data_IF_056254262788
#
_entry.id   IF_056254262788
#
_cell.length_a   1.000
_cell.length_b   1.000
_cell.length_c   1.000
_cell.angle_alpha   90.00
_cell.angle_beta   90.00
_cell.angle_gamma   90.00
#
_symmetry.space_group_name_H-M   'P 1'
#
loop_
_entity.id
_entity.type
_entity.pdbx_description
1 polymer ?
#
# COMPACT_ATOMS: atom_id res chain seq x y z
N UNK A 1 18.30 -3.53 10.34
CA UNK A 1 17.63 -4.21 9.53
C UNK A 1 17.51 -4.25 8.13
N UNK A 2 17.79 -5.57 8.07
CA UNK A 2 17.82 -6.14 6.26
C UNK A 2 16.75 -5.63 5.57
N UNK A 3 16.44 -4.08 4.73
CA UNK A 3 15.76 -3.68 3.90
C UNK A 3 15.42 -4.88 2.77
N UNK A 4 14.65 -5.83 2.79
CA UNK A 4 14.80 -6.91 1.28
C UNK A 4 14.15 -5.60 0.61
N UNK A 5 15.34 -5.34 -0.56
CA UNK A 5 15.60 -4.39 -1.64
C UNK A 5 14.04 -5.03 -2.35
N UNK A 6 12.82 -3.97 -2.16
CA UNK A 6 11.84 -3.98 -3.40
C UNK A 6 12.36 -4.21 -4.74
N UNK A 7 12.28 -5.81 -5.06
CA UNK A 7 12.79 -6.68 -6.33
C UNK A 7 12.67 -5.08 -7.46
N UNK A 8 13.56 -4.43 -7.32
CA UNK A 8 13.73 -3.48 -8.76
C UNK A 8 12.95 -3.91 -9.89
N UNK A 9 11.94 -3.31 -10.21
CA UNK A 9 11.02 -3.75 -11.42
C UNK A 9 11.89 -3.14 -12.83
N UNK A 10 12.38 -3.51 -13.10
CA UNK A 10 13.01 -2.71 -14.41
C UNK A 10 12.09 -2.28 -15.43
N UNK A 11 11.10 -1.67 -14.27
CA UNK A 11 9.73 -0.96 -15.58
C UNK A 11 10.41 0.44 -15.46
N UNK A 12 10.13 1.21 -16.71
CA UNK A 12 10.48 2.52 -16.82
C UNK A 12 9.28 3.13 -15.90
N UNK A 13 9.63 4.37 -15.07
CA UNK A 13 8.56 5.23 -14.25
C UNK A 13 8.99 6.47 -14.54
N UNK A 14 7.69 6.98 -14.63
CA UNK A 14 8.34 9.00 -15.12
C UNK A 14 7.77 9.41 -14.01
N UNK A 15 8.16 10.37 -13.02
CA UNK A 15 7.55 11.43 -12.24
C UNK A 15 7.70 12.66 -12.45
N UNK A 16 6.67 13.09 -12.05
CA UNK A 16 6.53 14.96 -12.24
C UNK A 16 6.42 15.20 -10.71
N UNK A 17 7.17 16.54 -10.50
CA UNK A 17 6.20 16.88 -9.05
C UNK A 17 6.10 18.69 -10.18
N UNK A 18 5.00 19.07 -9.32
CA UNK A 18 4.52 20.68 -9.89
C UNK A 18 4.25 21.15 -8.56
N UNK A 19 5.07 22.74 -8.74
CA UNK A 19 4.21 23.85 -7.86
C UNK A 19 3.06 24.57 -7.78
N UNK A 20 2.56 25.01 -6.60
CA UNK A 20 1.69 25.80 -6.50
C UNK A 20 1.23 26.48 -8.06
N UNK A 21 2.69 27.78 -7.90
CA UNK A 21 2.53 28.97 -8.84
C UNK A 21 3.09 28.13 -10.59
N UNK A 22 3.34 26.74 -10.76
CA UNK A 22 3.75 26.32 -11.46
C UNK A 22 5.05 26.49 -12.11
N UNK A 23 5.62 27.50 -11.20
CA UNK A 23 7.55 27.48 -11.79
C UNK A 23 8.06 26.60 -11.73
N UNK A 24 8.31 25.85 -11.11
CA UNK A 24 8.66 24.76 -10.68
C UNK A 24 7.82 23.68 -11.39
N UNK A 25 7.98 22.76 -12.36
CA UNK A 25 7.35 21.51 -13.09
C UNK A 25 8.81 20.60 -13.95
N UNK A 26 9.32 19.24 -13.21
CA UNK A 26 10.22 18.87 -13.41
C UNK A 26 10.15 17.26 -13.36
N UNK A 27 10.41 16.37 -14.47
CA UNK A 27 10.19 15.19 -14.64
C UNK A 27 11.04 14.67 -14.07
N UNK A 28 11.35 13.68 -13.36
CA UNK A 28 12.48 12.63 -13.14
C UNK A 28 11.65 10.89 -13.73
N UNK A 29 12.99 10.76 -14.60
CA UNK A 29 12.69 8.91 -15.16
C UNK A 29 13.60 8.16 -14.22
N UNK A 30 13.13 6.68 -14.11
CA UNK A 30 13.68 6.06 -13.84
C UNK A 30 13.45 4.58 -13.79
N UNK A 31 14.26 3.35 -13.84
CA UNK A 31 14.18 2.15 -13.95
C UNK A 31 13.85 1.23 -13.07
N UNK A 32 12.39 1.41 -12.36
CA UNK A 32 12.15 0.71 -11.42
C UNK A 32 11.77 1.58 -10.48
N UNK A 33 12.26 2.61 -9.79
CA UNK A 33 12.18 3.71 -9.01
C UNK A 33 12.68 5.02 -9.34
N UNK A 34 12.08 6.08 -9.29
CA UNK A 34 12.30 7.13 -9.46
C UNK A 34 12.46 8.19 -8.11
N UNK A 35 13.23 8.78 -7.89
CA UNK A 35 13.45 9.67 -6.72
C UNK A 35 13.92 11.59 -7.28
N UNK A 36 12.87 11.99 -6.02
CA UNK A 36 13.09 13.26 -6.08
C UNK A 36 12.92 14.44 -4.94
N UNK A 37 14.15 15.39 -5.03
CA UNK A 37 13.57 15.67 -3.71
C UNK A 37 13.85 17.35 -4.15
N UNK A 38 12.54 18.11 -3.58
CA UNK A 38 12.74 19.66 -3.41
C UNK A 38 12.28 20.48 -2.64
N UNK A 39 13.05 21.41 -2.57
CA UNK A 39 12.95 22.40 -1.12
C UNK A 39 11.67 22.94 -1.56
N UNK A 40 10.45 23.03 -0.71
CA UNK A 40 9.23 23.34 -0.18
C UNK A 40 9.60 25.03 -0.52
N UNK A 41 9.54 26.29 -1.16
CA UNK A 41 9.55 27.30 -1.19
C UNK A 41 8.09 28.29 -1.03
N UNK A 42 6.64 27.91 -1.35
CA UNK A 42 6.05 28.27 -1.79
C UNK A 42 4.96 27.64 -0.46
N UNK A 43 4.03 27.88 -0.55
CA UNK A 43 2.47 27.68 0.58
C UNK A 43 1.49 27.28 -0.67
N UNK A 44 1.19 26.22 -0.81
CA UNK A 44 -0.04 25.36 -1.73
C UNK A 44 -0.16 23.82 -2.01
N UNK A 45 -0.73 23.98 -2.78
CA UNK A 45 -1.37 22.20 -3.34
C UNK A 45 -0.24 22.02 -4.25
N UNK A 46 0.84 21.18 -3.95
CA UNK A 46 1.59 20.26 -5.34
C UNK A 46 1.61 19.56 -5.72
N UNK A 47 1.20 19.58 -7.12
CA UNK A 47 1.03 18.32 -8.02
C UNK A 47 2.08 17.52 -8.24
N UNK A 48 1.72 15.99 -7.56
CA UNK A 48 2.65 14.88 -8.25
C UNK A 48 1.84 13.77 -9.16
N UNK A 49 2.57 13.67 -10.51
CA UNK A 49 2.02 12.91 -11.79
C UNK A 49 3.15 11.45 -11.29
N UNK A 50 2.73 10.71 -11.74
CA UNK A 50 3.40 9.36 -12.29
C UNK A 50 2.43 8.96 -13.98
N UNK A 51 3.99 8.66 -14.40
CA UNK A 51 3.24 8.20 -15.79
C UNK A 51 4.34 6.97 -15.99
N UNK A 52 3.72 5.87 -16.33
CA UNK A 52 4.15 4.09 -16.23
C UNK A 52 3.40 3.55 -17.77
N UNK A 53 4.16 3.47 -18.79
CA UNK A 53 4.25 2.47 -20.34
C UNK A 53 3.25 1.62 -20.06
N UNK A 54 2.83 1.14 -19.03
CA UNK A 54 2.41 0.12 -18.68
C UNK A 54 1.18 -0.21 -17.34
N UNK A 55 -0.28 -0.53 -17.16
CA UNK A 55 -0.74 -0.45 -16.15
C UNK A 55 0.45 -1.37 -15.11
N UNK A 56 0.74 -0.46 -13.95
CA UNK A 56 2.03 -1.01 -12.96
C UNK A 56 1.43 -0.62 -11.48
N UNK A 57 1.51 -1.38 -10.12
CA UNK A 57 1.57 -0.87 -8.96
C UNK A 57 2.97 -0.42 -8.93
N UNK A 58 2.01 0.81 -8.52
CA UNK A 58 3.30 2.00 -7.88
C UNK A 58 3.12 2.09 -6.63
N UNK A 59 4.16 1.98 -5.48
CA UNK A 59 4.27 2.51 -4.48
C UNK A 59 4.69 4.05 -4.07
N UNK A 60 4.33 4.85 -3.79
CA UNK A 60 4.86 6.27 -3.69
C UNK A 60 4.85 6.58 -1.94
N UNK A 61 5.92 6.63 -1.81
CA UNK A 61 6.55 7.38 -0.52
C UNK A 61 6.77 9.01 -0.43
N UNK A 62 6.26 9.58 0.17
CA UNK A 62 6.09 11.24 0.57
C UNK A 62 7.22 11.51 1.94
N UNK A 63 7.78 11.89 1.71
CA UNK A 63 8.64 12.81 3.24
C UNK A 63 8.04 13.90 3.30
N UNK A 64 7.93 14.27 4.16
CA UNK A 64 8.05 16.44 4.47
C UNK A 64 8.82 16.51 5.80
N UNK A 65 9.80 17.26 5.51
CA UNK A 65 11.27 18.14 6.42
C UNK A 65 10.62 19.15 6.09
N UNK A 66 10.03 19.91 7.63
CA UNK A 66 10.41 21.44 8.11
C UNK A 66 11.09 21.52 9.16
N UNK A 67 12.30 22.63 8.92
CA UNK A 67 13.67 22.29 9.84
C UNK A 67 13.12 23.23 11.05
N UNK A 68 12.24 24.40 10.63
CA UNK A 68 11.88 25.25 11.65
C UNK A 68 11.26 24.99 12.59
N UNK A 69 10.07 24.21 12.10
CA UNK A 69 9.42 23.41 13.34
C UNK A 69 9.81 22.89 14.33
N UNK A 70 10.80 22.07 13.99
CA UNK A 70 11.73 21.23 14.81
C UNK A 70 12.39 21.95 15.70
N UNK A 71 13.17 22.37 15.17
CA UNK A 71 13.86 23.34 16.07
C UNK A 71 13.59 24.51 17.23
N UNK A 72 12.19 24.58 17.08
CA UNK A 72 11.64 25.61 17.89
C UNK A 72 11.12 24.46 19.01
N UNK A 73 10.46 23.25 18.15
CA UNK A 73 9.86 22.12 19.50
C UNK A 73 10.92 21.61 20.06
N UNK A 74 12.43 21.73 19.85
CA UNK A 74 13.56 21.15 20.34
C UNK A 74 14.47 22.00 21.14
N UNK A 75 14.32 23.52 20.51
CA UNK A 75 14.32 24.78 21.35
C UNK A 75 13.68 24.74 22.71
N UNK A 76 12.21 23.89 22.83
CA UNK A 76 11.29 24.32 23.63
C UNK A 76 11.49 23.21 24.66
N UNK A 77 12.05 22.06 24.39
CA UNK A 77 12.41 20.72 24.79
C UNK A 77 13.31 21.04 25.94
N UNK A 78 14.61 21.71 24.78
CA UNK A 78 15.59 21.89 25.88
C UNK A 78 16.10 22.69 27.28
N UNK A 79 14.57 23.89 26.44
CA UNK A 79 14.68 25.05 27.48
C UNK A 79 13.87 24.16 28.77
N UNK A 80 13.35 23.38 28.29
CA UNK A 80 12.10 22.44 29.70
C UNK A 80 13.76 21.78 30.40
N UNK A 81 14.71 21.09 30.23
CA UNK A 81 15.47 20.40 30.22
C UNK A 81 16.73 21.09 31.07
N UNK A 82 17.19 22.12 30.76
CA UNK A 82 18.58 23.03 31.10
C UNK A 82 19.75 22.25 30.37
N UNK A 83 19.42 21.72 29.24
CA UNK A 83 20.50 20.95 28.75
C UNK A 83 21.43 22.51 28.61
N UNK A 84 22.92 22.20 28.91
CA UNK A 84 24.06 23.24 28.80
C UNK A 84 24.68 22.84 26.91
N UNK A 85 25.23 23.87 26.50
CA UNK A 85 25.07 23.77 24.75
C UNK A 85 26.28 22.46 23.97
N UNK A 86 26.90 21.86 24.91
CA UNK A 86 27.56 20.68 24.27
C UNK A 86 26.60 19.69 23.91
N UNK A 87 25.33 19.56 24.98
CA UNK A 87 24.48 18.49 24.68
C UNK A 87 23.79 18.77 23.86
N UNK A 88 23.28 20.12 23.59
CA UNK A 88 22.52 20.28 22.31
C UNK A 88 22.48 19.83 20.85
N UNK A 89 23.77 19.69 20.47
CA UNK A 89 23.85 19.09 19.02
C UNK A 89 23.88 17.70 19.31
N UNK A 90 24.49 17.00 20.26
CA UNK A 90 24.38 15.52 20.00
C UNK A 90 22.92 15.17 20.42
N UNK A 91 21.60 15.96 20.97
CA UNK A 91 20.60 15.64 21.16
C UNK A 91 19.50 16.14 20.08
N UNK A 92 19.91 16.94 19.02
CA UNK A 92 19.46 17.88 17.56
C UNK A 92 19.83 16.50 16.69
N UNK A 93 21.13 15.74 16.61
CA UNK A 93 21.13 14.49 16.01
C UNK A 93 20.05 13.04 16.23
N UNK A 94 20.61 12.95 17.29
CA UNK A 94 19.61 11.99 18.25
C UNK A 94 18.20 11.97 17.62
N UNK A 95 17.64 13.12 18.18
CA UNK A 95 16.35 13.42 17.90
C UNK A 95 15.87 13.50 16.24
N UNK A 96 16.42 14.31 15.51
CA UNK A 96 16.37 14.09 14.06
C UNK A 96 16.08 12.52 13.71
N UNK A 97 17.23 11.77 13.95
CA UNK A 97 17.34 10.11 13.53
C UNK A 97 16.04 9.44 14.25
N UNK A 98 15.65 9.47 15.77
CA UNK A 98 14.20 8.82 15.92
C UNK A 98 13.18 9.61 15.47
N UNK A 99 13.62 10.65 14.93
CA UNK A 99 11.67 11.46 14.33
C UNK A 99 11.55 10.85 13.35
N UNK A 100 12.82 10.19 12.24
CA UNK A 100 12.47 9.67 10.98
C UNK A 100 12.33 8.35 11.22
N UNK A 101 12.48 7.87 12.39
CA UNK A 101 12.54 6.37 12.74
C UNK A 101 10.48 5.98 13.11
N UNK A 102 10.45 7.32 14.16
CA UNK A 102 8.82 7.17 14.30
C UNK A 102 7.99 7.50 12.97
N UNK A 103 8.44 7.99 12.12
CA UNK A 103 7.38 8.40 11.47
C UNK A 103 7.50 7.64 10.68
N UNK A 104 8.63 6.85 10.07
CA UNK A 104 8.75 5.32 9.40
C UNK A 104 7.81 4.19 9.64
N UNK A 105 8.08 4.65 11.24
CA UNK A 105 6.70 3.39 12.07
C UNK A 105 5.34 3.69 11.71
N UNK A 106 5.32 4.73 12.01
CA UNK A 106 3.75 5.45 11.76
C UNK A 106 3.07 5.09 10.57
N UNK A 107 3.64 5.60 9.50
CA UNK A 107 3.45 5.57 8.31
C UNK A 107 3.51 3.83 7.59
N UNK A 108 4.21 3.25 8.06
CA UNK A 108 4.80 1.72 8.18
C UNK A 108 3.00 0.79 8.75
N UNK A 109 2.66 1.25 9.74
CA UNK A 109 1.46 0.38 10.44
C UNK A 109 0.36 1.48 10.00
N UNK A 110 0.44 2.35 8.89
CA UNK A 110 -0.74 2.62 8.81
C UNK A 110 -0.93 2.04 6.90
N UNK A 111 0.38 1.93 6.41
CA UNK A 111 0.37 0.78 5.17
C UNK A 111 -0.15 -0.32 5.85
N UNK A 112 0.31 -1.16 6.75
CA UNK A 112 0.15 -2.57 7.41
C UNK A 112 -1.52 -2.56 7.30
N UNK A 113 -1.80 -1.92 8.08
CA UNK A 113 -3.31 -2.22 8.37
C UNK A 113 -3.87 -2.02 7.05
N UNK A 114 -3.76 -0.82 6.20
CA UNK A 114 -4.84 -1.00 4.82
C UNK A 114 -4.44 -2.32 4.13
N UNK A 115 -3.22 -2.69 4.23
CA UNK A 115 -2.78 -4.11 3.43
C UNK A 115 -3.21 -5.51 3.90
N UNK A 116 -3.51 -5.41 5.32
CA UNK A 116 -4.28 -6.36 5.69
C UNK A 116 -6.23 -6.32 5.71
N UNK A 117 -6.76 -4.95 5.63
CA UNK A 117 -7.72 -4.94 5.24
C UNK A 117 -8.19 -5.20 3.78
N UNK A 118 -6.97 -4.99 2.86
CA UNK A 118 -7.24 -5.46 1.24
C UNK A 118 -7.14 -7.12 1.32
N UNK A 119 -5.90 -7.74 1.93
CA UNK A 119 -6.06 -8.91 2.12
C UNK A 119 -6.95 -9.62 2.75
N UNK A 120 -8.07 -9.50 3.52
CA UNK A 120 -9.29 -9.86 3.96
C UNK A 120 -10.07 -10.06 3.18
N UNK A 121 -10.48 -8.80 2.63
CA UNK A 121 -11.25 -8.57 1.10
C UNK A 121 -11.01 -9.68 0.55
N UNK A 122 -9.99 -9.67 0.15
CA UNK A 122 -9.75 -11.19 -1.50
C UNK A 122 -9.66 -11.92 -0.81
N UNK A 123 -9.25 -12.18 0.95
CA UNK A 123 -9.34 -13.70 1.09
C UNK A 123 -10.98 -13.83 1.05
N UNK A 124 -11.66 -13.00 1.48
CA UNK A 124 -13.69 -13.38 1.81
C UNK A 124 -13.72 -13.34 0.31
N UNK A 125 -13.80 -12.63 -0.57
CA UNK A 125 -14.10 -12.91 -1.88
C UNK A 125 -13.87 -14.59 -2.36
N UNK A 126 -12.39 -14.81 -1.87
CA UNK A 126 -12.24 -16.01 -2.67
C UNK A 126 -12.79 -17.29 -1.98
N UNK A 127 -12.93 -16.98 -0.65
CA UNK A 127 -13.64 -17.92 0.14
C UNK A 127 -15.23 -18.14 -0.44
N UNK A 128 -15.78 -17.14 -0.42
CA UNK A 128 -17.17 -16.73 -1.12
C UNK A 128 -17.60 -17.64 -1.99
N UNK A 129 -16.42 -17.89 -3.36
CA UNK A 129 -16.16 -18.40 -4.38
C UNK A 129 -16.37 -20.21 -4.19
N UNK A 130 -15.93 -20.47 -3.60
CA UNK A 130 -15.23 -22.00 -3.19
C UNK A 130 -16.47 -22.53 -2.36
N UNK A 131 -17.56 -21.88 -1.62
CA UNK A 131 -18.51 -22.26 -1.05
C UNK A 131 -19.73 -22.73 -2.04
N UNK A 132 -19.99 -21.39 -3.06
CA UNK A 132 -20.81 -21.54 -4.09
C UNK A 132 -20.31 -22.68 -5.19
N UNK A 133 -19.30 -22.69 -5.44
CA UNK A 133 -18.95 -23.73 -6.36
C UNK A 133 -19.34 -25.38 -5.55
N UNK A 134 -19.11 -25.44 -3.87
CA UNK A 134 -19.19 -26.67 -3.49
C UNK A 134 -20.88 -27.35 -3.42
N UNK A 135 -21.35 -26.39 -2.79
CA UNK A 135 -23.09 -26.08 -3.04
C UNK A 135 -23.61 -26.27 -4.46
N UNK A 136 -22.71 -25.86 -5.15
CA UNK A 136 -23.26 -26.49 -7.14
C UNK A 136 -23.26 -28.01 -7.00
N UNK A 137 -22.03 -28.37 -7.04
CA UNK A 137 -21.77 -29.84 -6.81
C UNK A 137 -22.26 -30.76 -6.59
N UNK A 138 -22.83 -30.24 -5.21
CA UNK A 138 -24.22 -31.39 -4.26
C UNK A 138 -25.66 -31.12 -4.25
N UNK A 139 -25.54 -30.22 -5.17
CA UNK A 139 -26.94 -29.92 -6.23
C UNK A 139 -27.00 -31.02 -7.13
N UNK A 140 -26.09 -30.80 -8.28
CA UNK A 140 -25.65 -31.42 -8.92
C UNK A 140 -25.75 -33.29 -9.19
N UNK A 141 -24.64 -33.47 -8.04
CA UNK A 141 -24.65 -34.91 -7.58
C UNK A 141 -26.39 -35.58 -7.52
N UNK A 142 -27.31 -34.72 -6.33
CA UNK A 142 -28.38 -35.19 -5.97
C UNK A 142 -29.14 -35.65 -7.32
N UNK A 143 -29.08 -34.05 -8.24
CA UNK A 143 -29.77 -34.05 -9.24
C UNK A 143 -29.63 -35.53 -10.48
N UNK A 144 -28.44 -35.55 -10.27
CA UNK A 144 -27.49 -37.21 -11.10
C UNK A 144 -28.32 -38.32 -10.79
N UNK A 145 -28.68 -38.29 -9.20
CA UNK A 145 -29.33 -39.94 -8.40
C UNK A 145 -30.70 -39.31 -8.92
N UNK A 146 -31.10 -38.61 -8.92
CA UNK A 146 -32.59 -38.48 -9.67
C UNK A 146 -32.70 -39.05 -10.98
N UNK A 147 -32.26 -38.34 -11.51
CA UNK A 147 -32.44 -38.81 -12.83
C UNK A 147 -31.66 -40.39 -13.37
N UNK A 148 -30.75 -40.74 -12.87
CA UNK A 148 -29.78 -42.31 -13.13
C UNK A 148 -31.43 -43.09 -12.33
N UNK A 149 -31.74 -42.83 -11.18
CA UNK A 149 -33.33 -43.67 -10.66
C UNK A 149 -34.01 -43.41 -11.32
N UNK A 150 -34.68 -42.51 -12.25
CA UNK A 150 -35.48 -42.16 -12.85
C UNK A 150 -35.57 -43.21 -14.67
N UNK A 151 -34.15 -43.18 -15.06
CA UNK A 151 -34.02 -44.00 -15.92
C UNK A 151 -33.84 -45.71 -15.74
N UNK A 152 -33.84 -45.99 -14.34
CA UNK A 152 -33.84 -47.43 -14.44
C UNK A 152 -35.30 -47.71 -13.61
N UNK A 153 -36.15 -47.00 -13.10
CA UNK A 153 -37.33 -47.42 -12.95
C UNK A 153 -38.40 -47.79 -14.08
N UNK A 154 -38.30 -49.41 -13.69
CA UNK A 154 -39.10 -49.74 -14.78
C UNK A 154 -40.53 -49.51 -14.51
N UNK A 155 -41.27 -49.77 -15.76
CA UNK A 155 -42.48 -48.83 -15.63
C UNK A 155 -43.03 -49.75 -15.60
N UNK A 156 -43.59 -50.50 -14.75
CA UNK A 156 -44.57 -52.12 -14.53
C UNK A 156 -45.78 -51.26 -15.29
N UNK A 157 -46.59 -50.37 -15.59
CA UNK A 157 -47.23 -50.43 -16.89
C UNK A 157 -47.12 -50.52 -17.92
N UNK A 158 -46.02 -51.06 -18.31
CA UNK A 158 -45.76 -51.37 -19.81
C UNK A 158 -44.86 -52.71 -19.77
N UNK A 159 -45.90 -53.89 -19.24
CA UNK A 159 -45.62 -55.13 -19.71
C UNK A 159 -45.32 -54.91 -21.25
N UNK A 160 -44.42 -55.06 -22.19
CA UNK A 160 -44.66 -55.51 -23.34
C UNK A 160 -44.22 -57.05 -23.63
N UNK A 161 -45.70 -57.48 -24.11
CA UNK A 161 -45.41 -59.25 -24.72
C UNK A 161 -44.36 -59.01 -25.98
#
# INVERSE_FOLDING_TARGET
MHFQPVRQSRFPLAMRLTSPSGEFSEWVEGDGEAFMKHNVTEDGDYEICVNAPRPVRVALNIFFHNPEKMEQALERFLKAHELKGSVGEAVTSITERLYSIFYSIKFYNKISVRDEAMQQSNSDYIQGYVVIFCISNIIIAISQVVVVRGMFKVDNSRIRI
#
